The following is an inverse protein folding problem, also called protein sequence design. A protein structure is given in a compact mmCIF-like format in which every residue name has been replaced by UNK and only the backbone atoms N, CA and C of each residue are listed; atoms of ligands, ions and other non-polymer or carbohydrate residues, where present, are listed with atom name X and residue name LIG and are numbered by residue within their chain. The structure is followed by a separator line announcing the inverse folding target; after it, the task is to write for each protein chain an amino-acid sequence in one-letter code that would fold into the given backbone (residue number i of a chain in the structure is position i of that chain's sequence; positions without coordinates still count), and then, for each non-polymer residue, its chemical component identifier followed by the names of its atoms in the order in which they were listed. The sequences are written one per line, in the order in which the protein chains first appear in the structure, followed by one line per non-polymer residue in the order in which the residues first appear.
data_IF_101681271093
#
_entry.id   IF_101681271093
#
_cell.length_a   1.000
_cell.length_b   1.000
_cell.length_c   1.000
_cell.angle_alpha   90.00
_cell.angle_beta   90.00
_cell.angle_gamma   90.00
#
_symmetry.space_group_name_H-M   'P 1'
#
loop_
_entity.id
_entity.type
_entity.pdbx_description
1 polymer ?
#
# COMPACT_ATOMS: atom_id res chain seq x y z
N UNK A 1 40.32 34.96 -19.36
CA UNK A 1 39.63 35.25 -18.96
C UNK A 1 38.38 35.03 -18.76
N UNK A 2 37.52 35.29 -20.16
CA UNK A 2 36.11 35.34 -20.10
C UNK A 2 35.45 34.43 -20.76
N UNK A 3 36.53 33.32 -20.91
CA UNK A 3 36.03 31.59 -21.13
C UNK A 3 35.71 30.82 -19.71
N UNK A 4 36.80 31.00 -18.89
CA UNK A 4 36.43 31.08 -17.33
C UNK A 4 35.03 31.05 -17.10
N UNK A 5 34.62 32.61 -17.18
CA UNK A 5 33.42 32.85 -16.54
C UNK A 5 32.23 32.26 -17.07
N UNK A 6 31.99 32.24 -18.33
CA UNK A 6 31.49 31.38 -19.28
C UNK A 6 30.97 29.74 -18.81
N UNK A 7 32.59 29.63 -18.74
CA UNK A 7 32.19 27.55 -17.74
C UNK A 7 31.53 27.56 -16.73
N UNK A 8 32.45 28.52 -15.90
CA UNK A 8 31.33 29.09 -14.40
C UNK A 8 29.84 29.16 -14.23
N UNK A 9 29.90 30.05 -14.86
CA UNK A 9 27.93 30.24 -15.29
C UNK A 9 27.41 29.35 -15.52
N UNK A 10 27.94 28.67 -16.42
CA UNK A 10 27.12 27.03 -17.15
C UNK A 10 26.92 26.08 -16.03
N UNK A 11 28.21 25.92 -15.16
CA UNK A 11 27.82 25.17 -14.38
C UNK A 11 27.32 24.82 -12.92
N UNK A 12 27.43 26.28 -13.11
CA UNK A 12 26.53 26.65 -11.79
C UNK A 12 24.73 26.57 -12.66
N UNK A 13 24.52 26.67 -13.87
CA UNK A 13 23.39 26.87 -14.44
C UNK A 13 23.25 25.11 -14.33
N UNK A 14 24.14 24.11 -14.64
CA UNK A 14 23.67 23.14 -15.01
C UNK A 14 23.38 21.86 -13.24
N UNK A 15 23.96 22.61 -12.56
CA UNK A 15 23.49 21.87 -10.97
C UNK A 15 22.44 22.71 -10.40
N UNK A 16 22.07 23.65 -10.65
CA UNK A 16 20.86 24.30 -10.53
C UNK A 16 19.76 23.65 -11.02
N UNK A 17 19.85 22.95 -12.24
CA UNK A 17 18.38 22.65 -13.11
C UNK A 17 18.85 21.07 -12.39
N UNK A 18 19.78 20.36 -12.43
CA UNK A 18 19.68 18.74 -12.02
C UNK A 18 18.97 19.04 -10.51
N UNK A 19 19.34 19.88 -9.63
CA UNK A 19 18.75 19.98 -8.68
C UNK A 19 17.62 20.25 -8.24
N UNK A 20 17.08 21.02 -9.39
CA UNK A 20 15.58 21.44 -9.59
C UNK A 20 14.60 20.23 -9.83
N UNK A 21 15.30 18.83 -10.64
CA UNK A 21 14.89 18.04 -11.28
C UNK A 21 14.86 17.26 -10.23
N UNK A 22 15.85 16.79 -9.90
CA UNK A 22 15.66 15.97 -8.11
C UNK A 22 14.67 16.05 -7.11
N UNK A 23 14.71 18.04 -7.02
CA UNK A 23 13.52 18.14 -5.93
C UNK A 23 11.93 17.73 -6.41
N UNK A 24 11.64 18.23 -7.76
CA UNK A 24 10.79 17.41 -8.43
C UNK A 24 10.29 15.85 -8.39
N UNK A 25 11.00 15.47 -8.42
CA UNK A 25 11.45 14.00 -8.39
C UNK A 25 11.16 13.03 -7.19
N UNK A 26 11.34 14.00 -6.70
CA UNK A 26 11.42 13.63 -4.65
C UNK A 26 9.72 13.92 -4.30
N UNK A 27 9.41 15.25 -5.13
CA UNK A 27 7.98 15.11 -4.41
C UNK A 27 6.77 13.95 -4.76
N UNK A 28 7.15 13.87 -6.26
CA UNK A 28 6.62 13.01 -7.36
C UNK A 28 6.50 11.58 -6.27
N UNK A 29 7.82 11.32 -6.12
CA UNK A 29 7.55 9.71 -5.06
C UNK A 29 6.99 9.90 -3.90
N UNK A 30 7.38 11.21 -3.20
CA UNK A 30 6.56 11.48 -1.96
C UNK A 30 5.19 11.08 -1.56
N UNK A 31 4.72 11.78 -3.20
CA UNK A 31 2.79 11.74 -3.18
C UNK A 31 2.86 10.38 -3.89
N UNK A 32 3.48 9.64 -4.96
CA UNK A 32 3.22 8.32 -5.47
C UNK A 32 2.89 7.41 -3.65
N UNK A 33 3.88 7.65 -3.19
CA UNK A 33 3.72 7.14 -1.98
C UNK A 33 2.57 6.93 -1.38
N UNK A 34 2.42 8.57 -1.02
CA UNK A 34 0.92 8.52 -0.26
C UNK A 34 0.01 8.09 -0.80
N UNK A 35 -0.65 8.25 -2.04
CA UNK A 35 -1.89 7.65 -2.95
C UNK A 35 -1.62 5.94 -3.21
N UNK A 36 -0.32 5.16 -3.01
CA UNK A 36 -0.40 4.19 -2.60
C UNK A 36 -0.60 3.35 -1.17
N UNK A 37 0.01 4.32 -0.83
CA UNK A 37 -0.94 3.89 0.99
C UNK A 37 -2.37 4.08 1.15
N UNK A 38 -2.89 5.24 0.56
CA UNK A 38 -4.61 5.36 0.50
C UNK A 38 -4.61 4.10 -0.44
N UNK A 39 -4.39 3.50 -1.61
CA UNK A 39 -4.87 2.86 -2.51
C UNK A 39 -5.04 1.73 -1.66
N UNK A 40 -4.30 0.74 -1.09
CA UNK A 40 -3.99 0.20 -0.28
C UNK A 40 -5.16 0.17 0.73
N UNK A 41 -5.06 0.98 1.88
CA UNK A 41 -5.46 1.18 2.69
C UNK A 41 -7.36 0.93 2.49
N UNK A 42 -7.94 1.55 1.54
CA UNK A 42 -8.93 1.56 0.55
C UNK A 42 -9.70 0.24 0.11
N UNK A 43 -8.28 -0.49 -0.58
CA UNK A 43 -8.49 -2.04 -0.76
C UNK A 43 -9.14 -2.60 0.40
N UNK A 44 -8.02 -2.88 1.30
CA UNK A 44 -8.29 -3.38 2.48
C UNK A 44 -9.89 -2.92 2.81
N UNK A 45 -10.09 -2.06 2.98
CA UNK A 45 -11.74 -1.59 3.39
C UNK A 45 -12.64 -2.53 2.33
N UNK A 46 -12.48 -2.17 1.78
CA UNK A 46 -13.38 -2.47 0.33
C UNK A 46 -13.38 -4.54 0.26
N UNK A 47 -12.01 -4.89 0.57
CA UNK A 47 -11.68 -6.30 1.12
C UNK A 47 -13.18 -6.78 1.99
N UNK A 48 -13.17 -5.81 3.16
CA UNK A 48 -13.71 -6.57 4.02
C UNK A 48 -15.44 -6.21 3.80
N UNK A 49 -15.56 -5.47 3.29
CA UNK A 49 -17.17 -4.91 2.71
C UNK A 49 -17.88 -5.92 2.05
N UNK A 50 -16.67 -5.76 0.55
CA UNK A 50 -17.22 -7.11 -0.37
C UNK A 50 -17.26 -8.41 -0.05
N UNK A 51 -16.49 -8.82 0.78
CA UNK A 51 -16.66 -10.52 1.24
C UNK A 51 -17.51 -10.54 2.01
N UNK A 52 -17.83 -9.65 2.90
CA UNK A 52 -19.10 -9.93 4.14
C UNK A 52 -20.49 -9.66 3.39
N UNK A 53 -20.20 -8.96 1.91
CA UNK A 53 -21.88 -8.60 1.43
C UNK A 53 -21.50 -10.50 0.56
N UNK A 54 -20.92 -10.56 -0.22
CA UNK A 54 -20.39 -12.42 -0.71
C UNK A 54 -21.07 -13.29 0.41
N UNK A 55 -20.26 -13.33 1.37
CA UNK A 55 -20.54 -14.04 2.35
C UNK A 55 -22.22 -14.58 3.13
N UNK A 56 -22.76 -12.96 2.89
CA UNK A 56 -24.55 -13.20 3.25
C UNK A 56 -25.44 -13.33 2.29
N UNK A 57 -25.29 -12.85 1.16
CA UNK A 57 -25.72 -12.69 -0.39
C UNK A 57 -25.62 -13.40 -1.42
N UNK A 58 -24.39 -13.87 -1.74
CA UNK A 58 -23.73 -14.50 -2.96
C UNK A 58 -22.91 -15.52 -2.53
N UNK A 59 -23.30 -16.19 -1.83
CA UNK A 59 -22.73 -17.31 -1.48
C UNK A 59 -21.81 -18.40 -2.71
N UNK A 60 -22.66 -18.45 -3.50
CA UNK A 60 -22.41 -19.20 -4.50
C UNK A 60 -20.32 -18.60 -5.22
N UNK A 61 -20.90 -17.72 -5.08
CA UNK A 61 -19.41 -16.30 -5.88
C UNK A 61 -18.39 -17.16 -4.88
N UNK A 62 -18.80 -16.67 -3.09
CA UNK A 62 -17.86 -16.83 -2.48
C UNK A 62 -17.20 -18.16 -2.30
N UNK A 63 -17.79 -18.73 -2.74
CA UNK A 63 -17.46 -20.54 -2.34
C UNK A 63 -16.76 -21.02 -3.40
N UNK A 64 -16.85 -20.36 -4.87
CA UNK A 64 -16.68 -20.79 -6.35
C UNK A 64 -15.40 -20.41 -6.31
N UNK A 65 -14.80 -18.78 -6.14
CA UNK A 65 -13.65 -18.47 -5.76
C UNK A 65 -12.70 -19.34 -4.81
N UNK A 66 -13.10 -19.60 -3.88
CA UNK A 66 -12.69 -20.18 -2.30
C UNK A 66 -12.33 -21.72 -3.54
N UNK A 67 -13.26 -22.27 -3.68
CA UNK A 67 -12.74 -23.68 -4.30
C UNK A 67 -12.08 -23.99 -5.46
N UNK A 68 -11.64 -22.64 -6.22
CA UNK A 68 -10.55 -22.81 -7.90
C UNK A 68 -9.34 -22.11 -7.09
N UNK A 69 -9.48 -21.38 -6.12
CA UNK A 69 -8.36 -20.75 -6.17
C UNK A 69 -7.70 -20.87 -4.43
N UNK A 70 -8.03 -21.31 -3.56
CA UNK A 70 -8.05 -21.47 -2.35
C UNK A 70 -7.46 -20.32 -1.63
N UNK A 71 -6.32 -20.59 -1.03
CA UNK A 71 -5.73 -19.33 -0.04
C UNK A 71 -5.39 -18.26 -0.62
N UNK A 72 -5.68 -18.29 -2.35
CA UNK A 72 -4.76 -17.29 -3.12
C UNK A 72 -5.99 -16.56 -3.89
N UNK A 73 -7.31 -17.17 -3.45
CA UNK A 73 -8.27 -16.59 -3.76
C UNK A 73 -8.37 -14.87 -3.10
N UNK A 74 -9.29 -14.24 -3.42
CA UNK A 74 -9.61 -12.89 -2.77
C UNK A 74 -10.76 -13.27 -1.44
N UNK A 75 -11.58 -14.29 -1.32
CA UNK A 75 -12.24 -14.44 -0.35
C UNK A 75 -11.49 -15.70 0.66
N UNK A 76 -10.20 -16.28 0.36
CA UNK A 76 -9.43 -17.26 1.39
C UNK A 76 -8.05 -15.87 1.81
N UNK A 77 -8.05 -15.08 1.20
CA UNK A 77 -6.80 -13.86 1.92
C UNK A 77 -7.64 -13.30 2.54
N UNK A 78 -9.00 -12.67 2.68
CA UNK A 78 -9.85 -12.67 3.41
C UNK A 78 -10.05 -12.96 4.53
N UNK A 79 -10.29 -14.13 4.40
CA UNK A 79 -10.73 -15.50 5.65
C UNK A 79 -9.04 -15.62 6.65
N UNK A 80 -7.92 -15.45 5.63
CA UNK A 80 -6.48 -15.59 6.60
C UNK A 80 -6.24 -14.22 7.44
N UNK A 81 -6.46 -13.47 6.83
CA UNK A 81 -6.13 -11.68 7.55
C UNK A 81 -7.49 -11.91 8.85
N UNK A 82 -8.44 -12.33 8.85
CA UNK A 82 -9.25 -11.90 9.64
C UNK A 82 -9.01 -12.72 11.00
N UNK A 83 -8.76 -13.83 10.63
CA UNK A 83 -8.21 -15.00 11.57
C UNK A 83 -7.11 -14.34 12.12
N UNK A 84 -5.97 -14.05 11.18
CA UNK A 84 -4.25 -13.75 11.84
C UNK A 84 -5.24 -12.20 12.71
N UNK A 85 -5.95 -11.39 12.28
CA UNK A 85 -6.17 -10.18 13.32
C UNK A 85 -6.90 -10.76 14.52
N UNK A 86 -7.84 -11.70 14.81
CA UNK A 86 -8.74 -12.23 16.06
C UNK A 86 -7.49 -13.11 16.40
N UNK A 87 -6.90 -14.11 15.64
CA UNK A 87 -5.82 -14.35 17.22
C UNK A 87 -4.65 -13.61 17.52
N UNK A 88 -3.99 -12.13 16.78
CA UNK A 88 -3.40 -11.46 17.76
C UNK A 88 -3.99 -11.02 18.77
N UNK A 89 -5.37 -10.47 18.91
CA UNK A 89 -6.33 -9.76 20.21
C UNK A 89 -6.75 -10.99 20.47
N UNK A 90 -6.89 -12.02 20.44
CA UNK A 90 -7.12 -13.50 21.36
C UNK A 90 -5.63 -13.25 22.30
N UNK A 91 -4.37 -13.14 21.65
CA UNK A 91 -3.34 -13.34 22.50
C UNK A 91 -2.93 -12.10 23.29
N UNK A 92 -3.68 -11.10 22.45
CA UNK A 92 -3.21 -9.39 23.97
C UNK A 92 -4.04 -9.97 24.66
N UNK A 93 -5.26 -10.29 24.51
CA UNK A 93 -6.63 -10.45 25.58
C UNK A 93 -5.82 -11.51 26.75
N UNK A 94 -5.39 -12.47 26.37
CA UNK A 94 -4.88 -13.44 26.80
C UNK A 94 -3.65 -13.35 28.05
N UNK A 95 -2.29 -12.38 27.12
CA UNK A 95 -1.68 -11.92 27.91
C UNK A 95 -1.81 -10.64 29.08
N UNK A 96 -3.08 -9.60 28.88
CA UNK A 96 -3.62 -8.55 29.63
C UNK A 96 -4.23 -9.09 30.73
N UNK A 97 -4.79 -10.22 30.83
CA UNK A 97 -5.38 -11.38 31.76
C UNK A 97 -4.58 -11.70 32.99
N UNK A 98 -3.22 -12.43 32.64
CA UNK A 98 -2.12 -12.97 33.15
C UNK A 98 -1.16 -11.84 33.49
N UNK A 99 -1.37 -11.36 33.24
CA UNK A 99 -0.38 -10.01 33.76
C UNK A 99 -0.98 -9.10 35.21
#
# INVERSE_FOLDING_TARGET
MQAFFEQTVQLLGILAITGLIIAIFYYLLKAAAGYILITIGVGFVFMEVYEVYLFFTERYRYTEDLAANGLWSFTGFYIALNLLILLGILVKVIRNRNA
#
